data_IF_339878615302
#
_entry.id   IF_339878615302
#
_cell.length_a   1.000
_cell.length_b   1.000
_cell.length_c   1.000
_cell.angle_alpha   90.00
_cell.angle_beta   90.00
_cell.angle_gamma   90.00
#
_symmetry.space_group_name_H-M   'P 1'
#
loop_
_entity.id
_entity.type
_entity.pdbx_description
1 polymer ?
#
# COMPACT_ATOMS: atom_id res chain seq x y z
N UNK A 1 14.08 18.02 -0.43
CA UNK A 1 13.67 17.95 -1.76
C UNK A 1 12.66 16.80 -2.42
N UNK A 2 12.98 15.33 -1.71
CA UNK A 2 11.90 14.30 -1.72
C UNK A 2 10.90 14.58 -1.09
N UNK A 3 10.77 14.34 -0.04
CA UNK A 3 9.41 15.01 0.84
C UNK A 3 8.76 16.25 0.34
N UNK A 4 9.06 17.31 -0.17
CA UNK A 4 8.45 18.51 -0.62
C UNK A 4 8.02 17.45 -2.08
N UNK A 5 8.45 17.29 -2.88
CA UNK A 5 7.85 16.46 -3.95
C UNK A 5 6.63 15.30 -3.41
N UNK A 6 7.23 14.43 -2.25
CA UNK A 6 6.25 13.92 -2.18
C UNK A 6 4.53 14.80 -1.20
N UNK A 7 4.64 15.62 -0.69
CA UNK A 7 3.79 16.46 -0.53
C UNK A 7 2.85 17.34 -1.52
N UNK A 8 3.91 17.80 -3.06
CA UNK A 8 3.19 18.52 -3.91
C UNK A 8 2.48 17.42 -4.55
N UNK A 9 2.79 15.62 -4.72
CA UNK A 9 2.43 14.90 -5.34
C UNK A 9 0.99 14.60 -4.50
N UNK A 10 1.19 14.52 -3.00
CA UNK A 10 -0.28 14.21 -2.53
C UNK A 10 -1.47 15.26 -2.53
N UNK A 11 -0.84 16.44 -2.35
CA UNK A 11 -1.98 17.46 -2.74
C UNK A 11 -2.23 17.95 -4.07
N UNK A 12 -1.63 17.39 -5.03
CA UNK A 12 -2.73 17.00 -6.58
C UNK A 12 -3.39 15.80 -6.59
N UNK A 13 -2.99 15.22 -5.36
CA UNK A 13 -4.00 13.72 -5.88
C UNK A 13 -5.72 13.67 -4.87
N UNK A 14 -6.21 13.09 -5.65
CA UNK A 14 -7.62 13.47 -5.57
C UNK A 14 -7.88 12.26 -4.77
N UNK A 15 -8.85 12.63 -3.43
CA UNK A 15 -9.55 11.13 -2.70
C UNK A 15 -9.27 9.53 -3.02
N UNK A 16 -9.67 9.78 -4.43
CA UNK A 16 -9.16 8.18 -4.93
C UNK A 16 -8.06 8.01 -5.97
N UNK A 17 -7.11 8.88 -5.57
CA UNK A 17 -6.02 8.69 -6.89
C UNK A 17 -4.94 8.21 -5.71
N UNK A 18 -3.83 7.43 -6.18
CA UNK A 18 -2.62 6.50 -5.50
C UNK A 18 -1.58 6.81 -6.17
N UNK A 19 -0.22 7.00 -4.96
CA UNK A 19 0.88 7.23 -5.29
C UNK A 19 1.66 6.18 -4.88
N UNK A 20 2.97 6.42 -5.71
CA UNK A 20 3.93 5.00 -5.39
C UNK A 20 5.28 6.05 -5.51
N UNK A 21 5.98 6.15 -4.49
CA UNK A 21 7.45 7.14 -4.59
C UNK A 21 8.85 6.04 -4.25
N UNK A 22 9.39 5.25 -4.94
CA UNK A 22 10.67 4.57 -4.93
C UNK A 22 11.53 5.57 -5.36
N UNK A 23 12.97 5.01 -4.38
CA UNK A 23 14.02 5.42 -4.20
C UNK A 23 15.42 5.18 -3.99
N UNK A 24 16.64 4.89 -4.66
CA UNK A 24 17.65 4.25 -3.76
C UNK A 24 17.62 4.67 -2.36
N UNK A 25 18.30 3.75 -1.83
CA UNK A 25 18.38 3.77 -0.14
C UNK A 25 19.59 2.91 0.25
N UNK A 26 20.31 2.83 1.08
CA UNK A 26 21.37 2.19 1.79
C UNK A 26 21.17 0.95 2.21
N UNK A 27 20.06 0.64 2.29
CA UNK A 27 19.65 -0.94 2.60
C UNK A 27 19.83 -1.95 1.82
N UNK A 28 19.59 -3.27 2.70
CA UNK A 28 20.03 -4.75 2.14
C UNK A 28 19.33 -4.64 0.64
N UNK A 29 17.85 -3.91 0.48
CA UNK A 29 17.60 -4.27 -0.87
C UNK A 29 18.04 -2.77 -2.17
N UNK A 30 18.56 -1.74 -1.48
CA UNK A 30 19.38 -0.87 -2.35
C UNK A 30 18.08 0.10 -2.52
N UNK A 31 16.85 -0.23 -2.18
CA UNK A 31 15.91 0.88 -2.45
C UNK A 31 14.79 1.04 -1.10
N UNK A 32 14.07 2.30 -1.30
CA UNK A 32 13.03 2.35 -0.34
C UNK A 32 11.78 3.29 -1.26
N UNK A 33 10.80 2.42 -0.44
CA UNK A 33 9.67 3.05 -1.05
C UNK A 33 8.26 3.58 -0.10
N UNK A 34 7.78 4.68 -0.67
CA UNK A 34 6.17 5.01 0.13
C UNK A 34 5.14 5.17 -0.88
N UNK A 35 3.96 4.59 0.02
CA UNK A 35 2.65 4.80 -1.16
C UNK A 35 1.51 5.96 -0.18
N UNK A 36 0.72 6.32 -1.05
CA UNK A 36 -0.20 7.29 -0.63
C UNK A 36 -1.76 7.27 -1.14
N UNK A 37 -2.48 6.95 -0.71
CA UNK A 37 -4.00 6.94 -1.41
C UNK A 37 -4.42 5.38 -1.45
N UNK A 38 -5.60 4.49 -1.74
CA UNK A 38 -6.46 3.27 -1.65
C UNK A 38 -5.87 2.57 -2.99
N UNK A 39 -5.00 1.54 -2.76
CA UNK A 39 -4.49 0.41 -3.80
C UNK A 39 -4.88 -1.11 -3.45
N UNK A 40 -5.66 -1.53 -4.88
CA UNK A 40 -5.46 -3.32 -4.01
C UNK A 40 -3.80 -3.80 -4.05
N UNK A 41 -2.72 -2.87 -4.08
CA UNK A 41 -1.42 -3.43 -4.04
C UNK A 41 -0.73 -2.61 -2.81
N UNK A 42 -0.33 -3.58 -1.41
CA UNK A 42 -0.10 -2.93 -0.37
C UNK A 42 1.70 -3.62 -0.32
N UNK A 43 2.12 -2.39 -0.27
CA UNK A 43 4.05 -3.00 0.44
C UNK A 43 3.75 -3.33 1.99
N UNK A 44 4.31 -4.78 2.02
CA UNK A 44 4.39 -5.39 3.05
C UNK A 44 6.05 -5.93 3.23
N UNK A 45 6.15 -5.55 4.70
CA UNK A 45 8.18 -5.63 5.39
C UNK A 45 7.57 -7.49 5.87
N UNK A 46 8.39 -8.19 4.82
CA UNK A 46 8.80 -9.77 6.16
C UNK A 46 10.17 -9.81 6.41
N UNK A 47 10.53 -9.63 7.18
CA UNK A 47 11.71 -9.90 7.54
C UNK A 47 12.74 -8.67 7.07
N UNK A 48 12.70 -8.01 6.48
CA UNK A 48 13.47 -6.56 5.82
C UNK A 48 13.43 -7.13 4.45
N UNK A 49 12.68 -7.82 3.77
CA UNK A 49 12.29 -7.70 2.45
C UNK A 49 10.48 -6.93 2.08
N UNK A 50 10.79 -6.35 1.70
CA UNK A 50 9.61 -5.24 1.09
C UNK A 50 9.46 -6.13 -0.24
N UNK A 51 7.60 -6.87 -0.03
CA UNK A 51 6.95 -7.42 -0.81
C UNK A 51 5.93 -6.29 -0.88
N UNK A 52 5.27 -6.56 -2.57
CA UNK A 52 4.14 -6.53 -2.59
C UNK A 52 3.14 -7.74 -2.69
N UNK A 53 1.73 -7.01 -1.56
CA UNK A 53 0.58 -7.83 -1.30
C UNK A 53 -0.78 -7.27 -2.13
N UNK A 54 -0.92 -8.11 -3.38
CA UNK A 54 -2.29 -7.62 -4.16
C UNK A 54 -3.13 -8.56 -3.74
N UNK A 55 -4.17 -7.26 -2.98
CA UNK A 55 -5.73 -8.08 -2.35
C UNK A 55 -6.19 -8.28 -3.55
N UNK A 56 -6.07 -10.10 -4.23
CA UNK A 56 -7.09 -10.41 -4.97
C UNK A 56 -8.69 -9.98 -4.01
N UNK A 57 -9.26 -9.50 -4.02
CA UNK A 57 -10.80 -9.34 -3.78
C UNK A 57 -11.77 -8.49 -4.89
N UNK A 58 -11.25 -9.44 -5.90
CA UNK A 58 -11.99 -9.08 -7.31
C UNK A 58 -13.30 -10.42 -6.67
N UNK A 59 -14.10 -10.29 -5.66
CA UNK A 59 -15.25 -10.99 -5.80
C UNK A 59 -16.54 -10.54 -5.36
N UNK A 60 -17.04 -10.81 -6.64
CA UNK A 60 -18.19 -10.36 -6.29
C UNK A 60 -19.24 -9.95 -5.12
N UNK A 61 -19.82 -9.14 -4.88
CA UNK A 61 -20.67 -8.93 -3.80
C UNK A 61 -21.45 -9.85 -3.23
N UNK A 62 -20.81 -10.81 -2.57
CA UNK A 62 -22.19 -12.16 -2.16
C UNK A 62 -21.63 -12.23 -0.81
N UNK A 63 -22.74 -11.43 -0.14
CA UNK A 63 -23.03 -11.63 1.65
C UNK A 63 -22.63 -13.32 1.79
N UNK A 64 -22.16 -13.47 3.19
CA UNK A 64 -21.40 -14.37 4.01
C UNK A 64 -21.53 -13.90 5.31
N UNK A 65 -23.02 -13.80 6.06
CA UNK A 65 -22.95 -13.53 7.63
C UNK A 65 -22.94 -14.99 7.85
N UNK A 66 -21.65 -15.18 9.16
CA UNK A 66 -21.76 -16.20 10.13
C UNK A 66 -21.53 -15.78 11.23
N UNK A 67 -21.84 -15.45 12.05
CA UNK A 67 -21.94 -15.95 13.56
C UNK A 67 -20.92 -16.68 14.49
N UNK A 68 -20.01 -16.60 15.52
CA UNK A 68 -19.74 -17.58 16.08
C UNK A 68 -19.56 -17.35 17.54
N UNK A 69 -20.80 -17.25 18.48
CA UNK A 69 -20.62 -16.53 20.27
C UNK A 69 -19.60 -18.36 20.31
N UNK A 70 -19.13 -18.54 21.08
CA UNK A 70 -18.82 -19.37 22.18
C UNK A 70 -17.40 -19.48 22.69
N UNK A 71 -17.46 -19.60 24.01
CA UNK A 71 -18.14 -20.58 24.75
C UNK A 71 -18.61 -20.03 25.89
#
# INVERSE_FOLDING_TARGET
>A
MRDELWERAINKTKESGAILQIWTDQNSQGFSSRQYGERERTFVDFEGLYLVKIDKNTSTIKTQNSDTTNP
#
